data_IF_943527656228
#
_entry.id   IF_943527656228
#
_cell.length_a   1.000
_cell.length_b   1.000
_cell.length_c   1.000
_cell.angle_alpha   90.00
_cell.angle_beta   90.00
_cell.angle_gamma   90.00
#
_symmetry.space_group_name_H-M   'P 1'
#
loop_
_entity.id
_entity.type
_entity.pdbx_description
1 polymer ?
#
# COMPACT_ATOMS: atom_id res chain seq x y z
N UNK A 1 44.26 -4.93 3.86
CA UNK A 1 42.64 -4.16 4.12
C UNK A 1 41.69 -4.67 2.88
N UNK A 2 42.19 -5.29 1.91
CA UNK A 2 41.17 -5.34 0.74
C UNK A 2 40.09 -6.35 1.36
N UNK A 3 39.92 -7.54 2.07
CA UNK A 3 38.96 -8.56 2.79
C UNK A 3 37.83 -8.18 3.09
N UNK A 4 37.56 -7.30 4.81
CA UNK A 4 37.20 -6.73 5.21
C UNK A 4 35.87 -6.23 4.83
N UNK A 5 36.55 -4.79 3.72
CA UNK A 5 35.22 -4.12 2.76
C UNK A 5 34.33 -5.02 1.91
N UNK A 6 35.11 -6.19 1.14
CA UNK A 6 34.11 -7.15 0.25
C UNK A 6 33.52 -8.01 1.04
N UNK A 7 34.03 -8.36 2.16
CA UNK A 7 32.70 -9.45 3.15
C UNK A 7 31.64 -8.74 4.08
N UNK A 8 31.76 -7.32 4.42
CA UNK A 8 30.60 -6.07 4.41
C UNK A 8 30.05 -6.23 3.56
N UNK A 9 30.42 -5.70 2.44
CA UNK A 9 29.75 -5.01 0.80
C UNK A 9 28.66 -6.58 0.94
N UNK A 10 29.10 -7.82 0.59
CA UNK A 10 28.38 -8.95 0.36
C UNK A 10 27.08 -9.02 1.22
N UNK A 11 27.98 -9.42 3.09
CA UNK A 11 26.97 -9.06 3.79
C UNK A 11 25.50 -8.27 3.82
N UNK A 12 25.92 -6.71 2.83
CA UNK A 12 24.97 -5.79 2.37
C UNK A 12 23.77 -6.52 1.40
N UNK A 13 24.30 -6.77 0.62
CA UNK A 13 23.62 -7.40 -0.71
C UNK A 13 22.85 -8.64 -0.50
N UNK A 14 23.15 -9.33 0.21
CA UNK A 14 22.85 -10.76 0.54
C UNK A 14 21.16 -10.53 1.87
N UNK A 15 21.49 -9.66 2.51
CA UNK A 15 20.11 -9.13 3.25
C UNK A 15 19.32 -8.35 2.38
N UNK A 16 19.56 -7.74 1.23
CA UNK A 16 19.21 -6.50 0.52
C UNK A 16 18.28 -7.29 -0.43
N UNK A 17 18.97 -8.29 -0.75
CA UNK A 17 18.30 -9.70 -2.11
C UNK A 17 17.24 -10.42 -1.14
N UNK A 18 17.61 -10.57 0.00
CA UNK A 18 16.55 -11.66 1.14
C UNK A 18 15.52 -10.75 1.46
N UNK A 19 15.30 -9.63 1.34
CA UNK A 19 14.17 -8.18 1.26
C UNK A 19 13.38 -7.90 0.42
N UNK A 20 13.68 -7.85 -0.75
CA UNK A 20 13.73 -7.64 -2.62
C UNK A 20 12.52 -9.46 -2.41
N UNK A 21 12.68 -10.54 -2.05
CA UNK A 21 12.05 -11.20 -1.64
C UNK A 21 10.90 -11.71 -1.20
N UNK A 22 11.46 -11.02 0.36
CA UNK A 22 10.01 -11.41 1.47
C UNK A 22 8.90 -10.18 0.78
N UNK A 23 9.71 -9.12 0.39
CA UNK A 23 8.90 -7.72 -0.61
C UNK A 23 7.86 -8.62 -1.39
N UNK A 24 8.46 -9.41 -2.17
CA UNK A 24 8.04 -10.08 -3.63
C UNK A 24 6.86 -10.64 -3.25
N UNK A 25 7.13 -11.45 -1.90
CA UNK A 25 6.45 -12.92 -1.68
C UNK A 25 5.05 -12.03 -1.26
N UNK A 26 5.22 -10.73 -0.12
CA UNK A 26 4.32 -10.42 0.47
C UNK A 26 3.63 -9.07 -0.37
N UNK A 27 3.51 -8.96 -1.70
CA UNK A 27 3.23 -8.52 -2.92
C UNK A 27 2.02 -9.13 -3.67
N UNK A 28 2.76 -10.59 -3.87
CA UNK A 28 2.08 -11.58 -4.58
C UNK A 28 1.41 -11.81 -3.40
N UNK A 29 1.43 -12.06 -2.21
CA UNK A 29 0.38 -11.97 -1.42
C UNK A 29 -0.80 -11.06 -1.15
N UNK A 30 -0.64 -10.02 -1.47
CA UNK A 30 -1.59 -8.97 -1.74
C UNK A 30 -2.34 -9.00 -2.51
N UNK A 31 -1.75 -9.43 -3.59
CA UNK A 31 -2.31 -9.38 -4.81
C UNK A 31 -3.52 -10.76 -4.76
N UNK A 32 -3.48 -11.65 -4.72
CA UNK A 32 -3.92 -12.97 -4.12
C UNK A 32 -5.49 -12.44 -3.64
N UNK A 33 -5.11 -12.14 -2.41
CA UNK A 33 -6.50 -11.34 -1.81
C UNK A 33 -7.45 -10.52 -2.72
N UNK A 34 -6.62 -9.39 -3.24
CA UNK A 34 -7.76 -8.67 -4.45
C UNK A 34 -8.47 -8.96 -5.14
N UNK A 35 -7.68 -10.29 -5.75
CA UNK A 35 -8.26 -11.89 -6.53
C UNK A 35 -9.35 -11.92 -5.99
N UNK A 36 -9.53 -12.66 -4.76
CA UNK A 36 -10.07 -13.25 -3.51
C UNK A 36 -11.36 -11.82 -3.59
N UNK A 37 -11.14 -11.00 -3.74
CA UNK A 37 -11.72 -9.92 -3.33
C UNK A 37 -12.83 -9.58 -4.35
N UNK A 38 -12.14 -9.71 -5.75
CA UNK A 38 -12.87 -9.26 -7.61
C UNK A 38 -14.05 -10.76 -7.30
N UNK A 39 -13.57 -11.75 -7.18
CA UNK A 39 -13.89 -13.10 -7.31
C UNK A 39 -15.69 -12.74 -6.07
N UNK A 40 -14.87 -12.38 -5.24
CA UNK A 40 -16.46 -12.30 -4.10
C UNK A 40 -17.27 -11.50 -4.50
N UNK A 41 -16.95 -10.50 -5.61
CA UNK A 41 -17.62 -9.76 -6.36
C UNK A 41 -17.64 -8.27 -5.83
N UNK A 42 -16.74 -7.97 -5.31
CA UNK A 42 -16.52 -6.64 -5.11
C UNK A 42 -15.41 -6.08 -6.00
N UNK A 43 -15.83 -4.48 -5.96
CA UNK A 43 -15.13 -3.55 -6.72
C UNK A 43 -13.79 -3.25 -6.02
N UNK A 44 -12.82 -3.55 -6.78
CA UNK A 44 -11.21 -3.78 -6.37
C UNK A 44 -10.54 -2.03 -6.38
N UNK A 45 -11.30 -1.05 -7.10
CA UNK A 45 -11.05 -0.23 -7.11
C UNK A 45 -11.49 1.02 -5.34
N UNK A 46 -12.58 -0.08 -5.33
CA UNK A 46 -13.08 0.72 -4.01
C UNK A 46 -12.70 0.04 -3.28
N UNK A 47 -12.07 -0.86 -3.21
CA UNK A 47 -11.43 -1.54 -1.63
C UNK A 47 -9.90 -1.13 -1.29
N UNK A 48 -9.10 -0.40 -2.54
CA UNK A 48 -7.86 0.03 -2.21
C UNK A 48 -8.07 1.52 -2.09
N UNK A 49 -9.51 2.25 -2.27
CA UNK A 49 -9.66 3.56 -2.13
C UNK A 49 -9.85 3.67 -0.56
N UNK A 50 -10.69 2.18 -0.01
CA UNK A 50 -11.54 2.35 1.30
C UNK A 50 -9.72 1.94 2.38
N UNK A 51 -9.06 1.07 1.97
CA UNK A 51 -7.48 0.41 2.77
C UNK A 51 -6.55 2.58 3.08
N UNK A 52 -6.46 3.16 1.49
CA UNK A 52 -6.10 4.40 2.02
C UNK A 52 -6.81 4.93 2.92
N UNK A 53 -7.97 4.96 2.51
CA UNK A 53 -8.94 6.28 3.48
C UNK A 53 -8.68 5.59 5.35
N UNK A 54 -8.59 4.79 5.31
CA UNK A 54 -8.21 3.67 6.69
C UNK A 54 -6.63 3.76 7.19
N UNK A 55 -5.80 4.34 6.36
CA UNK A 55 -4.57 5.14 6.82
C UNK A 55 -4.40 6.38 7.34
N UNK A 56 -5.34 7.07 7.09
CA UNK A 56 -5.31 8.41 7.31
C UNK A 56 -5.97 8.81 9.15
N UNK A 57 -5.82 9.66 9.56
CA UNK A 57 -6.29 10.14 10.75
C UNK A 57 -8.03 10.26 11.22
N UNK A 58 -8.93 9.50 11.49
CA UNK A 58 -10.22 9.84 11.14
C UNK A 58 -10.84 11.36 11.28
N UNK A 59 -10.08 11.90 11.99
CA UNK A 59 -10.58 13.39 11.84
C UNK A 59 -10.30 14.20 10.99
N UNK A 60 -9.19 14.09 9.68
CA UNK A 60 -8.75 14.58 8.67
C UNK A 60 -10.20 13.98 7.52
N UNK A 61 -10.04 12.18 7.85
CA UNK A 61 -11.12 11.85 6.63
C UNK A 61 -12.44 12.50 6.79
N UNK A 62 -12.82 12.78 8.57
CA UNK A 62 -13.86 13.33 8.28
C UNK A 62 -14.53 15.18 7.85
N UNK A 63 -12.95 15.65 7.94
CA UNK A 63 -12.88 17.05 6.86
C UNK A 63 -13.21 17.43 6.18
N UNK A 64 -12.32 15.90 5.44
CA UNK A 64 -12.41 16.15 3.96
C UNK A 64 -13.54 15.68 3.81
N UNK A 65 -13.93 14.85 4.07
CA UNK A 65 -15.65 14.63 3.42
C UNK A 65 -16.71 15.48 3.76
N UNK A 66 -16.81 16.33 4.91
CA UNK A 66 -17.52 17.52 4.77
C UNK A 66 -17.35 18.52 4.17
N UNK A 67 -16.08 19.02 3.71
CA UNK A 67 -15.61 19.68 2.55
C UNK A 67 -15.91 19.18 0.78
N UNK A 68 -15.72 18.13 0.69
CA UNK A 68 -16.33 17.60 -0.65
C UNK A 68 -17.68 17.53 -0.82
N UNK A 69 -18.49 17.17 -0.11
CA UNK A 69 -19.95 17.60 0.44
C UNK A 69 -20.30 18.86 -0.01
N UNK A 70 -19.80 19.23 0.62
CA UNK A 70 -19.84 21.24 0.31
C UNK A 70 -19.85 21.54 -0.92
N UNK A 71 -18.57 21.07 -1.57
CA UNK A 71 -18.06 21.51 -2.72
C UNK A 71 -18.84 20.71 -3.94
N UNK A 72 -19.35 19.54 -3.97
CA UNK A 72 -20.38 18.49 -4.69
C UNK A 72 -21.50 19.62 -4.88
N UNK A 73 -22.44 19.67 -3.77
CA UNK A 73 -23.11 20.79 -3.45
C UNK A 73 -23.17 21.99 -4.43
N UNK A 74 -22.30 22.57 -4.16
CA UNK A 74 -22.07 24.11 -4.57
C UNK A 74 -21.97 24.02 -6.33
N UNK A 75 -21.43 22.67 -6.29
CA UNK A 75 -21.12 22.56 -8.29
C UNK A 75 -22.38 21.81 -8.89
N UNK A 76 -23.25 21.46 -7.68
CA UNK A 76 -24.69 20.64 -8.33
C UNK A 76 -24.76 19.52 -8.88
N UNK A 77 -23.77 18.83 -8.16
CA UNK A 77 -23.31 17.12 -8.34
C UNK A 77 -23.93 16.30 -6.81
#
# INVERSE_FOLDING_TARGET
MGGIAVDRLRSIIERIERLEEERKALADDIKDIFSEAKSAGFDVKVVRQIIRIRKQEPAEVEEQETLLDLYRRALGM
#
